data_IF_982954045882
#
_entry.id   IF_982954045882
#
_cell.length_a   1.000
_cell.length_b   1.000
_cell.length_c   1.000
_cell.angle_alpha   90.00
_cell.angle_beta   90.00
_cell.angle_gamma   90.00
#
_symmetry.space_group_name_H-M   'P 1'
#
loop_
_entity.id
_entity.type
_entity.pdbx_description
1 polymer ?
#
# COMPACT_ATOMS: atom_id res chain seq x y z
N UNK A 1 25.82 38.02 25.47
CA UNK A 1 25.32 36.34 26.07
C UNK A 1 24.35 35.62 25.51
N UNK A 2 24.68 35.01 24.08
CA UNK A 2 23.33 34.10 23.34
C UNK A 2 23.29 32.45 24.23
N UNK A 3 22.23 32.10 25.25
CA UNK A 3 21.83 31.24 25.37
C UNK A 3 22.24 29.96 24.00
N UNK A 4 22.88 29.01 24.26
CA UNK A 4 23.05 28.01 23.42
C UNK A 4 21.43 26.97 23.80
N UNK A 5 20.94 26.64 22.62
CA UNK A 5 19.83 26.25 22.25
C UNK A 5 20.13 24.60 23.05
N UNK A 6 19.80 24.58 23.88
CA UNK A 6 19.78 23.32 25.29
C UNK A 6 19.26 21.88 24.71
N UNK A 7 18.61 21.72 23.77
CA UNK A 7 18.51 20.45 22.88
C UNK A 7 19.39 20.00 22.02
N UNK A 8 20.30 20.91 21.16
CA UNK A 8 21.10 20.73 20.35
C UNK A 8 22.17 19.14 21.08
N UNK A 9 22.84 20.26 22.69
CA UNK A 9 23.44 19.25 23.09
C UNK A 9 23.49 18.00 23.86
N UNK A 10 21.66 17.77 24.32
CA UNK A 10 21.04 16.19 24.92
C UNK A 10 21.30 15.03 23.65
N UNK A 11 20.93 16.10 22.36
CA UNK A 11 20.91 14.88 21.41
C UNK A 11 22.36 14.35 20.91
N UNK A 12 23.40 14.82 20.84
CA UNK A 12 24.84 14.90 20.51
C UNK A 12 25.21 13.65 21.49
N UNK A 13 24.73 14.01 22.90
CA UNK A 13 25.95 13.20 24.26
C UNK A 13 24.66 11.86 23.91
N UNK A 14 23.75 11.39 23.35
CA UNK A 14 22.87 10.27 23.41
C UNK A 14 23.93 9.48 21.89
N UNK A 15 24.13 10.12 20.97
CA UNK A 15 24.91 9.72 20.37
C UNK A 15 26.03 8.81 20.22
N UNK A 16 27.12 9.88 21.33
CA UNK A 16 28.40 9.56 21.36
C UNK A 16 28.67 8.71 22.20
N UNK A 17 27.53 8.43 23.16
CA UNK A 17 27.33 7.59 24.10
C UNK A 17 27.15 5.88 23.78
N UNK A 18 26.75 5.93 22.26
CA UNK A 18 25.97 4.56 21.98
C UNK A 18 27.30 3.66 21.77
N UNK A 19 27.06 2.70 21.85
CA UNK A 19 28.46 1.48 22.18
C UNK A 19 27.84 0.74 20.84
N UNK A 20 29.21 0.56 20.33
CA UNK A 20 29.50 -0.01 18.82
C UNK A 20 28.23 -1.35 18.40
N UNK A 21 28.40 -1.79 19.39
CA UNK A 21 27.40 -3.21 19.65
C UNK A 21 25.39 -2.72 19.16
N UNK A 22 25.46 -1.44 20.26
CA UNK A 22 23.96 -0.92 20.24
C UNK A 22 23.75 -0.50 18.57
N UNK A 23 25.08 0.26 17.88
CA UNK A 23 24.85 1.33 16.38
C UNK A 23 24.54 0.07 15.22
N UNK A 24 25.13 -1.42 15.52
CA UNK A 24 25.42 -2.30 14.79
C UNK A 24 23.83 -2.92 15.17
N UNK A 25 23.06 -3.22 15.78
CA UNK A 25 21.82 -3.67 16.11
C UNK A 25 20.55 -2.68 15.93
N UNK A 26 20.52 -1.66 15.83
CA UNK A 26 20.34 -0.43 14.96
C UNK A 26 19.82 -0.89 13.61
N UNK A 27 21.10 -0.59 12.78
CA UNK A 27 21.60 -0.64 11.78
C UNK A 27 20.70 -2.16 11.34
N UNK A 28 21.20 -2.91 11.88
CA UNK A 28 20.40 -4.44 11.50
C UNK A 28 19.06 -4.40 11.57
N UNK A 29 18.34 -4.20 12.34
CA UNK A 29 16.88 -3.81 12.77
C UNK A 29 15.93 -2.79 11.87
N UNK A 30 16.82 -1.70 10.90
CA UNK A 30 16.69 -0.70 10.20
C UNK A 30 16.89 -1.37 8.72
N UNK A 31 17.62 -2.51 8.81
CA UNK A 31 17.98 -2.69 7.14
C UNK A 31 16.38 -4.22 7.04
N UNK A 32 16.28 -5.03 8.27
CA UNK A 32 15.40 -5.96 8.45
C UNK A 32 14.17 -5.41 7.97
N UNK A 33 13.92 -3.75 8.60
CA UNK A 33 12.72 -3.04 8.17
C UNK A 33 12.29 -2.60 6.98
N UNK A 34 14.12 -2.06 6.33
CA UNK A 34 13.80 -2.35 4.95
C UNK A 34 13.58 -3.26 3.73
N UNK A 35 13.78 -3.92 4.11
CA UNK A 35 13.35 -5.80 3.39
C UNK A 35 12.10 -6.01 3.64
N UNK A 36 11.66 -6.13 4.87
CA UNK A 36 10.41 -6.65 4.81
C UNK A 36 9.28 -5.66 3.81
N UNK A 37 9.77 -4.22 4.20
CA UNK A 37 9.14 -3.00 3.85
C UNK A 37 9.05 -2.96 1.98
N UNK A 38 10.63 -3.09 1.39
CA UNK A 38 10.15 -3.57 -0.24
C UNK A 38 9.83 -5.18 -0.59
N UNK A 39 9.49 -5.89 0.54
CA UNK A 39 9.54 -7.07 -0.25
C UNK A 39 7.00 -6.69 0.19
N UNK A 40 7.05 -6.21 1.42
CA UNK A 40 5.48 -5.94 1.28
C UNK A 40 5.07 -5.33 -0.45
N UNK A 41 5.55 -4.18 -0.65
CA UNK A 41 5.68 -3.14 -1.73
C UNK A 41 5.25 -4.26 -2.70
N UNK A 42 6.35 -4.85 -3.56
CA UNK A 42 6.71 -5.67 -4.20
C UNK A 42 5.53 -6.84 -4.41
N UNK A 43 5.23 -7.44 -3.41
CA UNK A 43 3.93 -8.04 -3.29
C UNK A 43 2.90 -7.63 -3.36
N UNK A 44 2.42 -6.33 -3.36
CA UNK A 44 1.18 -5.27 -3.44
C UNK A 44 0.92 -4.70 -4.46
N UNK A 45 2.39 -4.47 -5.61
CA UNK A 45 2.13 -3.70 -6.96
C UNK A 45 2.23 -4.98 -7.75
N UNK A 46 2.85 -6.48 -7.40
CA UNK A 46 2.68 -7.87 -8.21
C UNK A 46 1.22 -8.09 -9.13
N UNK A 47 1.44 -8.55 -10.52
CA UNK A 47 0.87 -9.33 -11.14
C UNK A 47 0.62 -10.23 -11.01
N UNK A 48 0.00 -10.49 -9.72
CA UNK A 48 -1.11 -11.67 -9.43
C UNK A 48 -2.33 -11.81 -10.51
N UNK A 49 -2.91 -12.77 -10.72
CA UNK A 49 -4.17 -12.95 -11.25
C UNK A 49 -5.51 -11.77 -10.41
N UNK A 50 -6.63 -11.63 -11.15
CA UNK A 50 -7.35 -11.01 -10.82
C UNK A 50 -8.65 -11.50 -9.96
N UNK A 51 -8.16 -13.05 -10.02
CA UNK A 51 -9.19 -13.35 -9.08
C UNK A 51 -9.05 -13.04 -7.26
N UNK A 52 -10.37 -13.71 -6.31
CA UNK A 52 -10.19 -12.79 -5.41
C UNK A 52 -9.07 -14.20 -4.86
N UNK A 53 -9.33 -15.22 -4.91
CA UNK A 53 -8.10 -16.02 -4.10
C UNK A 53 -6.50 -15.37 -3.95
N UNK A 54 -6.44 -15.09 -5.11
CA UNK A 54 -5.35 -14.33 -5.89
C UNK A 54 -4.99 -13.10 -4.80
N UNK A 55 -5.96 -12.24 -4.62
CA UNK A 55 -5.72 -11.08 -3.80
C UNK A 55 -5.70 -11.54 -2.35
N UNK A 56 -6.72 -11.98 -1.93
CA UNK A 56 -6.38 -12.91 -0.48
C UNK A 56 -5.09 -12.87 -0.58
N UNK A 57 -4.35 -14.01 -0.93
CA UNK A 57 -2.85 -14.43 -0.85
C UNK A 57 -2.35 -13.52 -0.51
N UNK A 58 -1.90 -12.68 -1.60
CA UNK A 58 -1.66 -11.22 -1.58
C UNK A 58 -1.79 -10.31 -0.73
N UNK A 59 -2.20 -10.14 -0.20
CA UNK A 59 -2.77 -9.16 1.25
C UNK A 59 -2.38 -10.17 2.24
N UNK A 60 -2.57 -11.41 2.74
CA UNK A 60 -2.24 -11.99 3.65
C UNK A 60 -0.29 -11.77 3.77
N UNK A 61 0.22 -12.30 2.64
CA UNK A 61 1.56 -12.08 2.59
C UNK A 61 2.29 -10.70 2.54
N UNK A 62 1.68 -10.00 2.15
CA UNK A 62 2.11 -8.60 2.28
C UNK A 62 1.52 -8.14 3.91
N UNK A 63 1.05 -8.30 4.51
CA UNK A 63 0.25 -8.35 5.44
C UNK A 63 1.42 -8.78 6.55
N UNK A 64 1.74 -10.45 6.48
CA UNK A 64 2.88 -10.50 6.98
C UNK A 64 4.54 -9.72 7.20
N UNK A 65 5.08 -9.36 5.78
CA UNK A 65 6.24 -8.40 5.63
C UNK A 65 5.55 -7.17 6.42
N UNK A 66 4.51 -6.80 6.46
CA UNK A 66 4.18 -5.50 7.22
C UNK A 66 4.42 -5.14 8.77
N UNK A 67 4.18 -6.39 9.60
CA UNK A 67 3.99 -6.82 10.77
C UNK A 67 5.60 -7.01 10.61
N UNK A 68 6.20 -7.86 10.09
CA UNK A 68 8.07 -7.67 10.41
C UNK A 68 8.53 -6.71 10.63
N UNK A 69 8.18 -5.40 9.18
CA UNK A 69 8.62 -4.24 8.96
C UNK A 69 8.23 -3.86 10.34
N UNK A 70 7.15 -3.49 10.76
CA UNK A 70 6.94 -2.54 11.95
C UNK A 70 6.99 -3.21 13.47
N UNK A 71 7.58 -4.73 13.59
CA UNK A 71 8.56 -5.28 14.59
C UNK A 71 9.58 -4.56 14.69
N UNK A 72 10.29 -5.03 13.52
CA UNK A 72 11.56 -3.97 13.69
C UNK A 72 11.74 -2.60 13.38
N UNK A 73 10.91 -2.16 13.19
CA UNK A 73 10.84 -0.55 13.39
C UNK A 73 10.46 -0.05 14.84
N UNK A 74 9.56 -1.25 16.00
CA UNK A 74 9.54 -0.87 16.85
C UNK A 74 10.89 -1.62 17.98
N UNK A 75 11.36 -2.17 17.56
CA UNK A 75 12.75 -2.91 18.68
C UNK A 75 14.28 -1.66 17.92
N UNK A 76 13.90 -1.01 16.65
CA UNK A 76 15.13 -0.17 17.09
C UNK A 76 13.88 1.58 17.27
N UNK A 77 13.05 1.39 17.74
CA UNK A 77 12.50 2.71 18.39
C UNK A 77 12.67 2.79 19.72
N UNK A 78 13.32 1.72 20.20
CA UNK A 78 14.21 1.61 21.56
C UNK A 78 14.93 3.01 21.34
N UNK A 79 15.68 2.41 20.48
CA UNK A 79 16.72 3.74 20.27
C UNK A 79 16.96 5.12 19.79
N UNK A 80 16.03 5.02 18.78
CA UNK A 80 15.75 5.84 17.97
C UNK A 80 14.21 6.40 18.02
N UNK A 81 13.71 7.25 18.96
CA UNK A 81 12.30 7.37 19.42
C UNK A 81 11.72 7.78 17.88
N UNK A 82 12.31 8.68 17.24
CA UNK A 82 11.65 9.59 16.08
C UNK A 82 11.18 8.69 15.07
N UNK A 83 11.44 7.27 14.91
CA UNK A 83 10.82 6.85 14.01
C UNK A 83 9.29 6.14 14.51
N UNK A 84 8.67 6.16 13.80
CA UNK A 84 7.17 6.23 13.55
C UNK A 84 6.59 4.62 13.21
N UNK A 85 5.92 4.52 14.39
CA UNK A 85 5.10 3.14 13.89
C UNK A 85 3.50 2.97 13.96
N UNK A 86 3.22 1.77 13.30
CA UNK A 86 1.34 1.49 13.38
C UNK A 86 1.40 0.62 14.49
N UNK A 87 -0.05 0.07 15.08
CA UNK A 87 -0.01 -0.42 16.08
C UNK A 87 -0.69 -1.61 15.32
N UNK A 88 0.00 -2.81 16.33
CA UNK A 88 -0.21 -4.22 15.41
C UNK A 88 -1.44 -4.32 15.37
N UNK A 89 -2.76 -4.52 16.07
CA UNK A 89 -3.88 -4.11 15.79
C UNK A 89 -4.72 -3.80 14.96
N UNK A 90 -3.99 -2.38 14.62
CA UNK A 90 -4.31 -1.95 13.42
C UNK A 90 -3.88 -2.76 12.33
N UNK A 91 -2.89 -2.97 11.80
CA UNK A 91 -1.95 -3.93 11.01
C UNK A 91 -2.90 -5.46 10.74
N UNK A 92 -3.58 -6.11 11.78
CA UNK A 92 -3.80 -7.33 11.82
C UNK A 92 -5.60 -7.17 11.10
N UNK A 93 -5.81 -6.11 11.45
CA UNK A 93 -7.28 -5.95 10.89
C UNK A 93 -7.19 -6.19 9.66
N UNK A 94 -8.28 -6.71 9.01
CA UNK A 94 -9.07 -7.20 7.64
C UNK A 94 -9.72 -6.49 7.06
N UNK A 95 -10.19 -5.87 5.74
CA UNK A 95 -11.13 -5.78 5.03
C UNK A 95 -11.97 -6.53 4.97
N UNK A 96 -13.21 -7.15 4.71
CA UNK A 96 -13.69 -8.28 4.01
C UNK A 96 -14.12 -7.86 2.17
N UNK A 97 -13.24 -6.62 1.88
CA UNK A 97 -13.05 -6.86 0.57
C UNK A 97 -11.78 -6.67 -0.12
N UNK A 98 -11.17 -7.56 -0.80
CA UNK A 98 -9.80 -7.80 -1.10
C UNK A 98 -9.29 -6.53 -1.75
N UNK A 99 -10.19 -5.80 -2.34
CA UNK A 99 -9.54 -4.74 -3.67
C UNK A 99 -9.44 -3.22 -2.63
N UNK A 100 -10.40 -3.57 -1.25
CA UNK A 100 -10.06 -2.33 -0.26
C UNK A 100 -8.79 -2.78 0.21
N UNK A 101 -8.88 -4.22 0.94
CA UNK A 101 -7.87 -4.34 1.98
C UNK A 101 -6.14 -4.10 1.21
N UNK A 102 -5.92 -4.76 -0.15
CA UNK A 102 -4.83 -4.57 -0.82
C UNK A 102 -4.34 -2.66 -0.99
N UNK A 103 -5.67 -2.36 -1.66
CA UNK A 103 -5.06 -0.50 -1.40
C UNK A 103 -5.05 -0.17 0.17
N UNK A 104 -5.68 -0.35 1.13
CA UNK A 104 -5.02 -0.24 2.68
C UNK A 104 -3.84 -0.24 2.85
N UNK A 105 -3.28 -1.69 2.93
CA UNK A 105 -2.03 -2.25 2.95
C UNK A 105 -0.75 -1.27 2.51
N UNK A 106 -1.22 -1.07 0.84
CA UNK A 106 -0.66 0.15 0.09
C UNK A 106 -0.57 1.18 0.63
N UNK A 107 -1.83 1.77 1.19
CA UNK A 107 -1.52 3.44 1.84
C UNK A 107 -0.44 3.18 2.99
N UNK A 108 -0.89 1.95 4.20
CA UNK A 108 -0.14 2.03 4.89
C UNK A 108 1.77 1.67 4.96
N UNK A 109 2.00 0.48 3.86
CA UNK A 109 3.48 0.84 3.41
C UNK A 109 3.78 1.82 2.69
N UNK A 110 3.42 2.90 1.87
CA UNK A 110 3.76 4.02 1.45
C UNK A 110 4.23 5.13 2.41
N UNK A 111 3.12 5.23 3.64
CA UNK A 111 3.22 5.97 4.53
C UNK A 111 4.29 6.02 5.41
N UNK A 112 4.43 4.56 5.95
CA UNK A 112 5.99 4.29 6.54
C UNK A 112 6.96 4.59 5.79
N UNK A 113 7.04 4.20 4.62
CA UNK A 113 8.38 4.69 3.99
C UNK A 113 8.40 5.85 3.93
N UNK A 114 7.56 6.65 3.47
CA UNK A 114 7.62 8.12 3.73
C UNK A 114 7.90 8.71 4.60
N UNK A 115 7.49 8.07 6.23
CA UNK A 115 7.46 8.76 7.61
C UNK A 115 8.82 8.15 8.05
N UNK A 116 9.65 7.35 6.97
CA UNK A 116 11.18 6.52 8.72
C UNK A 116 12.07 6.57 6.90
N UNK A 117 11.85 7.17 5.82
CA UNK A 117 12.79 7.46 4.86
C UNK A 117 14.01 8.04 5.32
N UNK A 118 13.81 8.89 6.29
CA UNK A 118 15.35 9.63 6.48
C UNK A 118 16.30 8.75 7.21
N UNK A 119 15.53 7.15 8.43
CA UNK A 119 16.71 6.49 8.50
C UNK A 119 16.27 5.22 8.31
N UNK A 120 15.79 4.88 7.15
CA UNK A 120 16.02 3.82 6.20
C UNK A 120 17.37 3.53 5.43
N UNK A 121 18.05 2.65 5.51
CA UNK A 121 19.45 2.61 4.39
C UNK A 121 19.13 2.52 2.99
N UNK A 122 18.30 2.44 2.35
CA UNK A 122 17.90 2.72 0.94
C UNK A 122 18.02 4.48 0.76
N UNK A 123 17.98 5.17 1.44
CA UNK A 123 18.29 6.54 1.08
C UNK A 123 19.62 6.91 1.87
N UNK A 124 19.96 6.58 3.06
CA UNK A 124 21.26 6.62 3.60
C UNK A 124 22.89 6.41 2.62
N UNK A 125 22.42 5.22 2.37
CA UNK A 125 23.22 4.40 1.24
C UNK A 125 23.08 5.44 -0.81
N UNK A 126 22.11 5.71 -0.31
CA UNK A 126 21.66 6.18 -2.35
C UNK A 126 22.99 7.87 -2.18
N UNK A 127 23.95 6.96 -3.40
CA UNK A 127 24.78 7.24 -4.15
C UNK A 127 23.96 8.42 -5.01
N UNK A 128 23.85 10.01 -5.15
CA UNK A 128 23.70 10.37 -5.91
C UNK A 128 24.06 10.17 -7.37
N UNK A 129 22.73 9.21 -8.32
CA UNK A 129 22.45 8.64 -9.76
C UNK A 129 23.63 9.19 -10.70
N UNK A 130 24.34 8.69 -11.18
CA UNK A 130 25.13 9.09 -12.29
C UNK A 130 23.91 9.61 -13.22
N UNK A 131 24.17 10.59 -14.13
CA UNK A 131 23.52 11.64 -15.01
C UNK A 131 23.19 10.28 -15.97
N UNK A 132 23.82 9.55 -16.53
CA UNK A 132 23.34 8.33 -17.36
C UNK A 132 21.98 7.29 -16.59
N UNK A 133 22.29 7.33 -15.46
CA UNK A 133 21.14 6.24 -14.81
C UNK A 133 19.75 6.96 -14.38
N UNK A 134 20.02 8.86 -14.03
CA UNK A 134 18.69 9.47 -13.77
C UNK A 134 17.95 9.00 -15.44
N UNK A 135 18.54 9.37 -16.59
CA UNK A 135 17.79 9.13 -17.82
C UNK A 135 17.29 7.81 -17.63
N UNK A 136 17.91 6.51 -17.69
CA UNK A 136 17.30 5.49 -17.87
C UNK A 136 15.97 5.33 -16.61
N UNK A 137 16.07 5.75 -15.50
CA UNK A 137 15.16 5.86 -14.44
C UNK A 137 13.95 6.77 -14.76
N UNK A 138 13.87 7.95 -15.26
CA UNK A 138 13.08 8.86 -16.07
C UNK A 138 12.78 8.04 -17.30
N UNK A 139 13.08 7.29 -17.94
CA UNK A 139 11.93 6.71 -18.88
C UNK A 139 11.71 5.32 -18.02
N UNK A 140 11.47 4.91 -16.96
CA UNK A 140 11.17 3.40 -16.90
C UNK A 140 10.25 4.30 -15.41
N UNK A 141 10.31 5.33 -15.17
CA UNK A 141 9.48 6.10 -14.41
C UNK A 141 8.09 6.59 -15.01
N UNK A 142 8.44 7.07 -16.34
CA UNK A 142 7.87 7.66 -17.80
C UNK A 142 6.64 6.68 -18.12
N UNK A 143 7.46 5.18 -18.38
CA UNK A 143 7.27 4.16 -18.57
C UNK A 143 5.68 3.41 -17.69
N UNK A 144 6.00 3.30 -16.30
CA UNK A 144 5.17 3.01 -15.11
C UNK A 144 3.88 4.19 -15.27
N UNK A 145 4.00 5.55 -15.11
CA UNK A 145 3.31 6.42 -15.30
C UNK A 145 2.04 6.40 -16.52
N UNK A 146 2.82 6.16 -17.52
CA UNK A 146 2.12 5.82 -18.38
C UNK A 146 0.98 4.44 -18.64
N UNK A 147 1.56 3.52 -17.61
CA UNK A 147 0.82 2.15 -17.41
C UNK A 147 -0.38 2.52 -16.50
N UNK A 148 -0.26 3.49 -15.66
CA UNK A 148 -1.58 3.65 -14.72
C UNK A 148 -2.39 4.76 -15.08
N UNK A 149 -2.16 6.12 -16.16
CA UNK A 149 -3.03 6.17 -17.13
C UNK A 149 -3.44 6.08 -17.84
N UNK A 150 -2.77 4.47 -18.48
CA UNK A 150 -3.63 3.80 -19.58
C UNK A 150 -4.46 3.14 -18.98
N UNK A 151 -4.59 2.41 -17.72
CA UNK A 151 -5.47 1.55 -16.80
C UNK A 151 -6.36 2.31 -16.67
N UNK A 152 -6.21 3.69 -16.14
CA UNK A 152 -6.92 4.54 -15.59
C UNK A 152 -8.46 5.10 -16.30
N UNK A 153 -7.42 5.49 -17.50
CA UNK A 153 -8.15 5.69 -19.03
C UNK A 153 -9.24 4.53 -19.62
N UNK A 154 -8.60 3.19 -19.40
CA UNK A 154 -9.75 2.23 -20.16
C UNK A 154 -10.66 2.37 -18.90
N UNK A 155 -10.34 2.28 -17.83
CA UNK A 155 -11.53 2.34 -16.62
C UNK A 155 -12.64 3.09 -16.94
N UNK A 156 -12.54 3.90 -17.29
CA UNK A 156 -13.20 5.30 -17.22
C UNK A 156 -14.09 5.10 -18.85
N UNK A 157 -13.20 4.80 -20.19
CA UNK A 157 -13.61 4.26 -21.46
C UNK A 157 -14.52 3.36 -21.04
N UNK A 158 -14.93 1.95 -20.41
CA UNK A 158 -15.59 0.98 -20.00
C UNK A 158 -16.84 1.85 -19.40
N UNK A 159 -16.74 2.70 -17.66
CA UNK A 159 -17.83 3.22 -17.83
C UNK A 159 -18.47 4.09 -18.78
N UNK A 160 -17.89 4.92 -19.84
CA UNK A 160 -18.42 6.02 -20.52
C UNK A 160 -19.28 4.97 -21.67
N UNK A 161 -18.12 3.81 -22.30
CA UNK A 161 -19.23 2.99 -22.88
C UNK A 161 -20.58 2.45 -22.29
N UNK A 162 -20.28 1.96 -20.96
CA UNK A 162 -21.61 1.10 -20.39
C UNK A 162 -22.71 2.42 -20.39
N UNK A 163 -22.63 3.38 -20.01
CA UNK A 163 -23.36 4.98 -19.74
C UNK A 163 -24.10 4.83 -21.36
N UNK A 164 -22.89 5.07 -22.26
CA UNK A 164 -23.59 5.36 -23.88
C UNK A 164 -24.91 4.40 -24.21
N UNK A 165 -24.39 2.79 -23.88
CA UNK A 165 -25.26 1.69 -24.42
C UNK A 165 -26.50 1.77 -22.94
N UNK A 166 -26.23 2.06 -22.06
CA UNK A 166 -27.43 2.47 -21.25
C UNK A 166 -28.42 3.77 -21.79
N UNK A 167 -28.27 4.76 -22.57
CA UNK A 167 -29.01 5.65 -22.80
C UNK A 167 -29.35 5.68 -24.42
N UNK A 168 -28.50 5.10 -25.24
CA UNK A 168 -28.74 4.63 -26.64
C UNK A 168 -30.31 3.48 -26.35
N UNK A 169 -29.98 2.17 -25.11
CA UNK A 169 -31.10 1.34 -25.02
C UNK A 169 -32.22 2.14 -24.01
N UNK A 170 -32.37 3.18 -24.02
CA UNK A 170 -33.83 3.97 -23.65
C UNK A 170 -33.94 4.81 -24.85
N UNK A 171 -33.45 5.25 -25.53
CA UNK A 171 -34.04 6.35 -26.42
C UNK A 171 -34.32 5.44 -27.95
N UNK A 172 -34.03 4.15 -27.84
CA UNK A 172 -34.31 3.38 -29.03
C UNK A 172 -35.76 2.30 -28.82
N UNK A 173 -36.34 2.85 -27.74
CA UNK A 173 -37.50 2.10 -27.49
C UNK A 173 -37.25 0.56 -27.54
N UNK A 174 -36.46 0.21 -27.37
CA UNK A 174 -36.15 -1.81 -26.92
C UNK A 174 -35.91 -1.50 -25.71
N UNK A 175 -37.24 -1.35 -24.23
CA UNK A 175 -37.16 -1.57 -22.88
C UNK A 175 -36.54 -3.10 -23.06
N UNK A 176 -36.43 -3.76 -23.65
CA UNK A 176 -35.60 -5.15 -23.05
C UNK A 176 -34.30 -5.19 -23.35
N UNK A 177 -33.94 -4.26 -23.58
CA UNK A 177 -32.60 -4.48 -23.98
C UNK A 177 -31.87 -3.60 -22.71
N UNK A 178 -32.28 -2.50 -22.52
CA UNK A 178 -31.90 -1.82 -21.74
C UNK A 178 -32.45 -2.49 -20.53
N UNK A 179 -33.59 -2.97 -20.10
CA UNK A 179 -33.91 -4.38 -18.95
C UNK A 179 -32.77 -5.28 -18.68
N UNK A 180 -32.42 -5.73 -20.09
CA UNK A 180 -31.44 -6.61 -19.88
C UNK A 180 -30.52 -6.03 -19.18
N UNK A 181 -29.54 -5.40 -19.83
CA UNK A 181 -28.42 -4.51 -19.35
C UNK A 181 -28.68 -4.36 -18.13
N UNK A 182 -29.83 -3.31 -17.60
CA UNK A 182 -29.92 -3.11 -16.11
C UNK A 182 -30.12 -3.83 -14.92
N UNK A 183 -30.86 -5.04 -15.47
CA UNK A 183 -31.32 -6.96 -14.90
C UNK A 183 -29.73 -7.14 -15.08
N UNK A 184 -28.70 -7.01 -15.67
CA UNK A 184 -27.39 -7.94 -15.71
C UNK A 184 -26.46 -6.93 -14.94
N UNK A 185 -26.51 -5.99 -14.74
CA UNK A 185 -26.08 -4.76 -14.28
C UNK A 185 -26.55 -5.13 -12.43
N UNK A 186 -27.74 -5.21 -12.03
CA UNK A 186 -28.19 -5.46 -11.11
C UNK A 186 -28.13 -6.59 -10.96
N UNK A 187 -27.82 -8.15 -11.54
CA UNK A 187 -28.25 -9.25 -11.04
C UNK A 187 -26.41 -9.35 -10.64
N UNK A 188 -25.78 -8.90 -11.19
CA UNK A 188 -24.33 -8.71 -11.07
C UNK A 188 -23.98 -7.96 -9.84
N UNK A 189 -24.77 -6.69 -9.40
CA UNK A 189 -24.62 -6.23 -7.83
C UNK A 189 -25.41 -7.21 -7.00
N UNK A 190 -26.57 -7.55 -7.36
CA UNK A 190 -27.44 -8.97 -6.34
C UNK A 190 -26.57 -9.70 -5.99
N UNK A 191 -26.04 -10.67 -6.92
CA UNK A 191 -25.18 -11.86 -6.97
C UNK A 191 -23.65 -11.59 -6.32
N UNK A 192 -23.34 -10.28 -6.37
CA UNK A 192 -22.24 -9.87 -5.39
C UNK A 192 -22.97 -9.23 -4.04
N UNK A 193 -24.40 -8.95 -3.62
CA UNK A 193 -24.76 -8.63 -2.29
C UNK A 193 -25.00 -9.90 -1.96
N UNK A 194 -25.41 -10.63 -2.71
CA UNK A 194 -26.38 -11.95 -1.80
C UNK A 194 -25.21 -13.00 -1.79
N UNK A 195 -23.76 -12.76 -2.05
CA UNK A 195 -22.51 -13.64 -2.17
C UNK A 195 -21.50 -13.03 -0.98
N UNK A 196 -21.78 -11.71 -0.58
CA UNK A 196 -21.67 -11.00 0.78
C UNK A 196 -22.58 -11.30 1.93
N UNK A 197 -24.20 -11.69 1.73
CA UNK A 197 -24.43 -11.98 3.11
C UNK A 197 -24.75 -13.77 3.48
N UNK A 198 -24.16 -14.47 3.55
CA UNK A 198 -23.90 -15.71 4.06
C UNK A 198 -23.90 -15.43 5.74
N UNK A 199 -23.16 -14.16 6.45
CA UNK A 199 -23.17 -13.88 7.68
C UNK A 199 -24.14 -13.37 8.45
N UNK A 200 -25.53 -13.07 7.79
CA UNK A 200 -26.12 -12.41 8.52
C UNK A 200 -27.54 -13.26 9.04
N UNK A 201 -27.21 -14.51 8.25
CA UNK A 201 -28.46 -15.55 8.27
C UNK A 201 -27.95 -16.52 9.99
N UNK A 202 -27.06 -16.69 10.31
CA UNK A 202 -26.42 -17.35 11.67
C UNK A 202 -26.95 -16.72 12.62
N UNK A 203 -27.31 -15.06 13.09
CA UNK A 203 -27.69 -14.56 14.00
C UNK A 203 -29.34 -14.40 14.47
N UNK A 204 -30.24 -15.64 13.61
CA UNK A 204 -31.77 -15.26 13.93
C UNK A 204 -32.05 -16.15 13.50
N UNK A 205 -31.78 -17.52 14.06
CA UNK A 205 -32.84 -18.43 14.64
C UNK A 205 -32.27 -18.87 15.92
#
# INVERSE_FOLDING_TARGET
MRFATLPALVTGYRDAAMSPATRQEIARQLQLASDALTLAVLTLDGRGGDDRGDKLRRGEQARQFLVEAVGALGRARVYVPKLKTYDLPYLLSVDPRPAMELARLQQIATRLLWQNHAYLPARSEAQPLLPEEERQLAVMVAGVKRGAKIDRALRYRWCGVALGVAAMGMMWGLPLLGALAATSGLSLAVFRLLRDEPEMAASGA
#
